data_IF_479875617208
#
_entry.id   IF_479875617208
#
_cell.length_a   1.000
_cell.length_b   1.000
_cell.length_c   1.000
_cell.angle_alpha   90.00
_cell.angle_beta   90.00
_cell.angle_gamma   90.00
#
_symmetry.space_group_name_H-M   'P 1'
#
loop_
_entity.id
_entity.type
_entity.pdbx_description
1 polymer ?
#
# COMPACT_ATOMS: atom_id res chain seq x y z
N UNK A 1 12.28 -14.88 -6.46
CA UNK A 1 12.96 -14.73 -7.77
C UNK A 1 11.88 -15.39 -8.79
N UNK A 2 10.65 -15.06 -9.20
CA UNK A 2 9.94 -15.35 -10.00
C UNK A 2 10.64 -15.75 -11.54
N UNK A 3 10.57 -16.80 -11.78
CA UNK A 3 10.97 -17.66 -13.43
C UNK A 3 10.46 -16.77 -14.27
N UNK A 4 9.75 -15.23 -14.69
CA UNK A 4 9.24 -15.03 -15.28
C UNK A 4 9.54 -13.65 -16.17
N UNK A 5 10.62 -13.08 -14.87
CA UNK A 5 11.63 -11.84 -15.67
C UNK A 5 12.47 -11.86 -16.74
N UNK A 6 12.42 -12.66 -17.51
CA UNK A 6 13.05 -13.00 -18.16
C UNK A 6 12.23 -11.92 -19.51
N UNK A 7 13.18 -10.87 -19.51
CA UNK A 7 12.55 -9.97 -20.85
C UNK A 7 12.31 -8.53 -20.63
N UNK A 8 11.96 -8.15 -19.58
CA UNK A 8 11.79 -6.76 -19.29
C UNK A 8 13.05 -5.95 -19.01
N UNK A 9 13.81 -4.97 -20.12
CA UNK A 9 15.29 -5.01 -20.14
C UNK A 9 14.68 -3.39 -20.59
N UNK A 10 15.96 -2.70 -20.67
CA UNK A 10 15.66 -0.85 -21.57
C UNK A 10 15.37 -1.31 -22.62
N UNK A 11 16.61 -1.76 -23.40
CA UNK A 11 16.10 -1.97 -24.86
C UNK A 11 14.35 -2.46 -25.33
N UNK A 12 13.39 -3.19 -24.40
CA UNK A 12 12.26 -3.35 -24.32
C UNK A 12 11.75 -1.96 -24.42
N UNK A 13 11.99 -1.26 -23.14
CA UNK A 13 11.12 -0.31 -22.82
C UNK A 13 11.19 1.00 -23.76
N UNK A 14 12.79 1.05 -24.23
CA UNK A 14 13.30 2.50 -25.19
C UNK A 14 11.97 1.76 -26.69
N UNK A 15 11.69 0.48 -27.19
CA UNK A 15 11.78 0.17 -28.12
C UNK A 15 9.69 0.71 -27.72
N UNK A 16 9.25 0.20 -26.66
CA UNK A 16 8.01 0.60 -26.15
C UNK A 16 7.90 1.88 -26.52
N UNK A 17 8.09 2.94 -25.90
CA UNK A 17 8.24 4.34 -25.63
C UNK A 17 8.77 4.92 -27.26
N UNK A 18 9.44 4.91 -27.95
CA UNK A 18 9.66 4.88 -29.35
C UNK A 18 8.31 4.91 -30.17
N UNK A 19 7.91 3.75 -29.83
CA UNK A 19 6.39 3.01 -30.57
C UNK A 19 5.25 3.67 -29.92
N UNK A 20 5.04 3.92 -28.88
CA UNK A 20 3.63 4.01 -28.63
C UNK A 20 4.05 5.66 -28.11
N UNK A 21 4.97 6.52 -27.84
CA UNK A 21 4.96 7.85 -27.27
C UNK A 21 5.83 8.88 -27.87
N UNK A 22 5.60 8.92 -29.46
CA UNK A 22 7.06 9.53 -30.53
C UNK A 22 7.93 10.80 -29.51
N UNK A 23 6.47 11.70 -28.88
CA UNK A 23 7.47 12.51 -28.29
C UNK A 23 8.25 12.46 -27.05
N UNK A 24 8.58 11.13 -27.20
CA UNK A 24 9.56 11.01 -25.54
C UNK A 24 10.40 9.78 -26.01
N UNK A 25 10.95 9.27 -27.30
CA UNK A 25 11.20 8.45 -28.14
C UNK A 25 12.91 8.64 -27.88
N UNK A 26 13.41 9.71 -27.46
CA UNK A 26 14.59 10.17 -27.59
C UNK A 26 15.05 10.62 -26.24
N UNK A 27 14.13 10.62 -25.07
CA UNK A 27 14.85 10.98 -24.34
C UNK A 27 15.42 9.29 -23.20
N UNK A 28 16.76 9.41 -22.36
CA UNK A 28 17.49 8.90 -21.43
C UNK A 28 16.56 8.11 -20.96
N UNK A 29 16.69 6.58 -20.81
CA UNK A 29 16.02 5.51 -19.76
C UNK A 29 16.53 4.88 -18.94
N UNK A 30 16.75 4.92 -17.57
CA UNK A 30 17.60 4.39 -16.81
C UNK A 30 16.94 3.16 -15.90
N UNK A 31 16.63 2.10 -15.90
CA UNK A 31 16.35 1.42 -14.93
C UNK A 31 16.27 1.99 -13.55
N UNK A 32 15.36 1.21 -12.46
CA UNK A 32 15.09 2.02 -11.11
C UNK A 32 15.60 0.76 -10.74
N UNK A 33 16.02 0.83 -9.12
CA UNK A 33 16.25 -0.22 -8.07
C UNK A 33 14.87 -0.58 -7.56
N UNK A 34 14.36 -1.66 -7.79
CA UNK A 34 12.90 -1.90 -7.21
C UNK A 34 12.63 -2.76 -6.01
N UNK A 35 12.48 -2.33 -4.79
CA UNK A 35 12.14 -3.27 -3.82
C UNK A 35 10.80 -3.81 -3.71
N UNK A 36 10.13 -3.61 -5.01
CA UNK A 36 8.84 -4.35 -5.41
C UNK A 36 8.52 -5.16 -6.24
N UNK A 37 8.15 -6.24 -6.13
CA UNK A 37 7.64 -7.53 -6.55
C UNK A 37 6.94 -7.04 -7.95
N UNK A 38 6.23 -6.22 -7.90
CA UNK A 38 5.09 -6.23 -8.83
C UNK A 38 5.22 -5.95 -10.62
N UNK A 39 6.37 -4.84 -10.20
CA UNK A 39 6.40 -3.80 -11.70
C UNK A 39 7.88 -3.78 -11.89
N UNK A 40 8.18 -3.30 -12.69
CA UNK A 40 9.58 -3.27 -13.44
C UNK A 40 9.51 -1.46 -13.46
N UNK A 41 10.15 -1.19 -12.93
CA UNK A 41 10.77 0.51 -12.46
C UNK A 41 11.64 1.17 -13.24
N UNK A 42 11.43 2.61 -14.41
CA UNK A 42 12.43 2.79 -14.91
C UNK A 42 12.04 4.50 -15.37
N UNK A 43 13.35 4.79 -14.91
CA UNK A 43 13.11 6.52 -14.93
C UNK A 43 13.35 6.85 -16.50
N UNK A 44 12.29 7.86 -16.94
CA UNK A 44 12.21 8.34 -18.49
C UNK A 44 12.53 9.90 -17.92
N UNK A 45 13.80 10.39 -18.45
CA UNK A 45 13.84 12.03 -18.35
C UNK A 45 14.38 11.51 -16.91
N UNK A 46 14.30 13.25 -16.39
CA UNK A 46 14.17 13.66 -15.01
C UNK A 46 12.69 13.77 -14.04
N UNK A 47 12.26 13.63 -15.16
CA UNK A 47 10.61 14.20 -14.47
C UNK A 47 9.65 13.19 -14.51
N UNK A 48 9.75 11.69 -15.21
CA UNK A 48 8.78 10.49 -15.64
C UNK A 48 9.31 9.65 -14.90
N UNK A 49 8.03 8.60 -15.04
CA UNK A 49 8.48 7.54 -14.56
C UNK A 49 7.52 5.95 -15.37
N UNK A 50 7.90 5.09 -15.91
CA UNK A 50 7.44 4.18 -16.58
C UNK A 50 7.96 2.40 -15.28
N UNK A 51 6.56 2.08 -15.77
CA UNK A 51 5.80 0.77 -15.05
C UNK A 51 5.38 -0.19 -16.06
N UNK A 52 6.11 -1.23 -15.84
CA UNK A 52 5.44 -2.51 -16.72
C UNK A 52 5.59 -3.61 -15.40
N UNK A 53 3.88 -3.89 -15.57
CA UNK A 53 4.04 -5.23 -14.83
C UNK A 53 4.88 -6.39 -15.15
N UNK A 54 5.33 -6.91 -14.04
CA UNK A 54 6.08 -8.12 -13.98
C UNK A 54 4.91 -9.45 -14.05
N UNK A 55 3.53 -9.85 -14.10
CA UNK A 55 2.90 -10.48 -13.81
C UNK A 55 1.26 -10.40 -14.74
N UNK A 56 0.97 -10.60 -15.10
CA UNK A 56 -0.34 -10.37 -15.50
C UNK A 56 -1.90 -10.39 -14.50
N UNK A 57 -1.42 -10.92 -12.97
CA UNK A 57 -2.42 -10.50 -12.09
C UNK A 57 -2.69 -9.06 -11.61
N UNK A 58 -1.37 -8.54 -12.24
CA UNK A 58 -1.11 -7.06 -11.71
C UNK A 58 -1.57 -5.91 -12.66
N UNK A 59 -1.49 -6.84 -13.70
CA UNK A 59 -1.73 -5.38 -15.22
C UNK A 59 -3.16 -4.79 -14.97
N UNK A 60 -4.54 -5.36 -14.60
CA UNK A 60 -5.36 -5.02 -14.34
C UNK A 60 -5.34 -3.54 -13.51
N UNK A 61 -4.09 -3.36 -12.80
CA UNK A 61 -4.07 -2.03 -11.69
C UNK A 61 -3.26 -0.99 -12.68
N UNK A 62 -2.91 -1.24 -13.57
CA UNK A 62 -2.87 0.27 -15.04
C UNK A 62 -3.92 0.17 -14.88
N UNK A 63 -5.14 -0.18 -15.22
CA UNK A 63 -6.11 0.72 -15.65
C UNK A 63 -6.94 1.37 -14.79
N UNK A 64 -7.29 0.50 -13.43
CA UNK A 64 -7.31 0.90 -12.32
C UNK A 64 -7.02 2.66 -11.81
N UNK A 65 -5.55 2.52 -11.76
CA UNK A 65 -4.56 3.74 -11.80
C UNK A 65 -4.68 4.89 -12.67
N UNK A 66 -4.88 4.41 -13.88
CA UNK A 66 -5.09 5.35 -14.77
C UNK A 66 -6.57 6.33 -15.06
N UNK A 67 -7.38 5.48 -14.95
CA UNK A 67 -9.07 6.31 -14.71
C UNK A 67 -9.16 6.70 -13.33
N UNK A 68 -8.39 6.24 -12.27
CA UNK A 68 -8.85 6.60 -10.79
C UNK A 68 -8.31 7.87 -9.91
N UNK A 69 -6.83 7.70 -10.48
CA UNK A 69 -6.14 9.15 -9.93
C UNK A 69 -6.06 10.39 -10.13
N UNK A 70 -6.50 10.44 -11.71
CA UNK A 70 -7.01 11.73 -11.98
C UNK A 70 -8.46 12.36 -11.21
N UNK A 71 -9.47 11.71 -10.95
CA UNK A 71 -10.50 11.67 -10.29
C UNK A 71 -9.80 11.73 -8.92
N UNK A 72 -9.18 11.17 -8.23
CA UNK A 72 -8.74 11.22 -6.51
C UNK A 72 -7.68 12.67 -6.30
N UNK A 73 -7.05 12.55 -7.10
CA UNK A 73 -5.62 13.58 -6.75
C UNK A 73 -6.19 14.77 -6.36
N UNK A 74 -7.03 15.61 -7.31
CA UNK A 74 -7.35 16.99 -7.16
C UNK A 74 -7.99 17.05 -5.18
N UNK A 75 -8.23 16.10 -4.72
CA UNK A 75 -8.95 15.73 -3.46
C UNK A 75 -7.97 15.43 -2.49
N UNK A 76 -6.70 15.12 -2.91
CA UNK A 76 -6.07 14.50 -1.65
C UNK A 76 -4.94 15.31 -1.18
N UNK A 77 -4.46 15.80 0.13
CA UNK A 77 -3.49 16.36 0.40
C UNK A 77 -1.73 16.38 0.34
N UNK A 78 -2.00 15.34 -0.16
CA UNK A 78 -0.71 14.48 0.03
C UNK A 78 -0.30 14.29 -1.81
N UNK A 79 0.80 14.65 -2.21
CA UNK A 79 0.77 14.02 -3.29
C UNK A 79 0.94 12.94 -4.10
N UNK A 80 -0.26 12.54 -5.27
CA UNK A 80 -0.11 11.09 -5.71
C UNK A 80 0.30 10.96 -7.16
N UNK A 81 0.29 9.95 -7.67
CA UNK A 81 1.19 9.50 -8.85
C UNK A 81 0.22 10.32 -10.17
N UNK A 82 0.45 10.83 -11.16
CA UNK A 82 -0.31 11.40 -11.90
C UNK A 82 0.13 10.98 -12.98
N UNK A 83 -0.76 9.72 -13.78
CA UNK A 83 -0.58 9.47 -15.09
C UNK A 83 -0.51 10.37 -16.59
N UNK A 84 0.42 10.17 -17.13
CA UNK A 84 0.86 10.78 -18.47
C UNK A 84 0.89 10.24 -19.44
N UNK A 85 0.63 8.78 -19.77
CA UNK A 85 0.48 8.19 -20.70
C UNK A 85 -0.01 6.18 -20.17
N UNK A 86 -0.92 5.80 -21.07
CA UNK A 86 -1.07 4.56 -20.89
C UNK A 86 -0.26 3.40 -22.08
N UNK A 87 0.65 2.74 -21.89
CA UNK A 87 1.06 1.60 -22.85
C UNK A 87 -0.06 0.60 -22.97
N UNK A 88 -0.02 0.21 -24.26
CA UNK A 88 -0.80 -1.18 -24.50
C UNK A 88 0.19 -2.26 -24.77
N UNK A 89 -0.41 -3.53 -25.18
CA UNK A 89 0.81 -4.56 -25.44
C UNK A 89 1.44 -4.56 -26.71
N UNK A 90 2.72 -4.17 -26.81
CA UNK A 90 3.78 -3.87 -28.48
C UNK A 90 4.65 -4.43 -27.95
N UNK A 91 5.34 -4.55 -29.14
CA UNK A 91 7.33 -4.70 -28.96
C UNK A 91 7.40 -6.10 -28.36
N UNK A 92 6.74 -7.27 -28.52
CA UNK A 92 7.00 -8.71 -27.57
C UNK A 92 6.33 -7.90 -25.97
N UNK A 93 6.17 -7.42 -25.39
CA UNK A 93 5.34 -7.17 -23.84
C UNK A 93 4.01 -7.35 -24.12
N UNK A 94 3.47 -8.36 -23.28
CA UNK A 94 2.09 -8.84 -23.85
C UNK A 94 0.93 -8.39 -22.97
N UNK A 95 1.53 -7.10 -21.92
CA UNK A 95 0.67 -6.56 -20.69
C UNK A 95 0.62 -4.62 -20.98
N UNK A 96 -0.54 -4.38 -20.31
CA UNK A 96 -0.39 -2.66 -20.73
C UNK A 96 0.19 -2.43 -19.66
N UNK A 97 0.78 -1.11 -19.85
CA UNK A 97 1.93 -0.50 -18.57
C UNK A 97 1.64 1.22 -18.90
N UNK A 98 2.42 1.99 -18.28
CA UNK A 98 1.63 3.25 -17.57
C UNK A 98 3.11 4.34 -17.52
N UNK A 99 2.86 4.98 -17.83
CA UNK A 99 4.05 6.61 -17.37
C UNK A 99 3.23 7.44 -16.51
N UNK A 100 3.94 7.68 -15.43
CA UNK A 100 3.24 8.93 -14.86
C UNK A 100 4.61 9.98 -14.79
N UNK A 101 4.13 11.14 -14.31
CA UNK A 101 5.12 12.30 -13.49
C UNK A 101 6.05 11.31 -12.24
N UNK A 102 6.81 11.80 -12.36
CA UNK A 102 8.03 11.48 -11.22
C UNK A 102 7.60 12.60 -10.42
N UNK A 103 7.35 12.07 -9.00
CA UNK A 103 7.51 12.28 -7.31
C UNK A 103 8.53 12.80 -6.56
N UNK A 104 9.43 13.78 -6.40
CA UNK A 104 10.35 13.80 -5.56
C UNK A 104 9.94 13.35 -4.36
N UNK A 105 11.10 12.21 -3.75
CA UNK A 105 10.84 11.81 -2.53
C UNK A 105 11.89 10.42 -2.21
N UNK A 106 12.20 10.32 -1.27
CA UNK A 106 12.35 8.98 -1.20
C UNK A 106 11.41 8.04 -0.42
N UNK A 107 11.44 6.51 -0.48
CA UNK A 107 10.53 5.78 0.20
C UNK A 107 10.76 5.21 1.27
N UNK A 108 9.90 5.75 2.05
CA UNK A 108 9.76 5.18 3.74
C UNK A 108 10.88 4.55 4.19
N UNK A 109 10.88 3.40 3.56
CA UNK A 109 11.55 2.40 4.04
C UNK A 109 12.53 2.24 4.07
N UNK A 110 13.40 3.05 3.17
CA UNK A 110 14.65 3.27 2.94
C UNK A 110 15.50 4.67 3.56
N UNK A 111 14.33 5.65 3.52
CA UNK A 111 14.40 6.77 4.42
C UNK A 111 13.19 6.86 5.46
N UNK A 112 13.61 6.65 6.67
CA UNK A 112 12.52 6.81 7.33
C UNK A 112 11.97 8.08 7.72
N UNK A 113 10.64 8.41 8.36
CA UNK A 113 9.69 9.39 8.91
C UNK A 113 10.44 10.05 10.00
N UNK A 114 11.01 11.02 10.01
CA UNK A 114 11.27 11.90 11.28
C UNK A 114 10.36 12.47 11.90
N UNK A 115 10.08 13.71 11.85
CA UNK A 115 8.69 13.86 12.19
C UNK A 115 7.66 13.01 12.01
N UNK A 116 7.04 12.37 13.17
CA UNK A 116 6.23 11.33 13.23
C UNK A 116 4.68 11.43 13.83
N UNK A 117 4.83 12.76 14.27
CA UNK A 117 3.71 13.30 14.71
C UNK A 117 2.76 14.38 13.31
N UNK A 118 3.41 14.82 12.83
CA UNK A 118 3.56 15.27 11.84
C UNK A 118 2.87 14.70 10.82
N UNK A 119 3.30 13.75 10.51
CA UNK A 119 2.65 12.45 9.49
C UNK A 119 1.78 12.04 10.00
N UNK A 120 1.17 11.43 11.08
CA UNK A 120 0.66 11.18 11.95
C UNK A 120 -0.88 11.97 11.10
N UNK A 121 -0.95 13.19 11.44
CA UNK A 121 -1.50 14.26 11.61
C UNK A 121 -1.62 14.20 9.69
N UNK A 122 -1.07 14.24 8.40
CA UNK A 122 -0.81 14.82 7.82
C UNK A 122 -1.29 13.44 7.03
N UNK A 123 -0.98 12.00 7.29
CA UNK A 123 -1.74 11.06 6.51
C UNK A 123 -3.01 10.57 7.12
N UNK A 124 -3.49 10.82 8.37
CA UNK A 124 -4.57 10.74 8.99
C UNK A 124 -5.51 11.33 8.07
N UNK A 125 -5.13 12.96 7.87
CA UNK A 125 -5.99 13.86 7.13
C UNK A 125 -6.25 13.54 5.79
N UNK A 126 -5.29 12.46 4.84
CA UNK A 126 -5.33 12.08 4.05
C UNK A 126 -6.04 10.66 3.62
N UNK A 127 -6.15 9.78 4.76
CA UNK A 127 -6.88 9.17 4.61
C UNK A 127 -8.48 9.70 4.59
N UNK A 128 -9.05 10.81 5.43
CA UNK A 128 -10.10 11.12 5.61
C UNK A 128 -10.17 12.11 4.26
N UNK A 129 -9.75 12.48 4.01
CA UNK A 129 -9.86 13.25 2.34
C UNK A 129 -10.02 12.24 1.50
N UNK A 130 -9.70 11.12 1.26
CA UNK A 130 -9.93 9.76 0.49
C UNK A 130 -11.32 9.45 0.55
N UNK A 131 -11.58 9.67 1.48
CA UNK A 131 -13.00 8.42 2.43
C UNK A 131 -13.82 9.64 1.55
N UNK A 132 -14.03 10.92 1.78
CA UNK A 132 -15.51 12.07 1.38
C UNK A 132 -15.25 12.05 0.16
N UNK A 133 -14.24 11.46 -1.19
CA UNK A 133 -14.71 11.33 -2.33
C UNK A 133 -16.26 10.95 -2.91
N UNK A 134 -16.47 11.04 -3.75
CA UNK A 134 -17.83 10.40 -4.11
C UNK A 134 -17.43 8.94 -4.49
N UNK A 135 -17.75 7.97 -4.23
CA UNK A 135 -17.49 6.56 -4.21
C UNK A 135 -18.33 6.09 -5.91
N UNK A 136 -19.31 6.70 -5.99
CA UNK A 136 -19.99 6.27 -7.36
C UNK A 136 -19.25 6.18 -8.63
N UNK A 137 -19.20 4.81 -9.14
CA UNK A 137 -18.26 3.99 -10.11
C UNK A 137 -17.63 3.38 -9.62
N UNK A 138 -16.87 3.92 -8.70
CA UNK A 138 -15.58 2.94 -8.38
C UNK A 138 -15.40 1.75 -8.09
N UNK A 139 -14.41 0.46 -8.44
CA UNK A 139 -14.14 -0.36 -8.44
C UNK A 139 -14.49 -1.09 -6.95
N UNK A 140 -14.57 -2.48 -6.68
CA UNK A 140 -14.53 -2.80 -5.19
C UNK A 140 -12.87 -3.09 -5.20
N UNK A 141 -12.68 -2.71 -4.06
CA UNK A 141 -11.50 -2.90 -3.28
C UNK A 141 -10.79 -4.20 -2.88
N UNK A 142 -9.66 -5.22 -3.05
CA UNK A 142 -9.94 -6.13 -3.04
C UNK A 142 -9.44 -6.44 -1.43
N UNK A 143 -9.33 -4.93 -0.85
CA UNK A 143 -9.14 -4.96 0.85
C UNK A 143 -10.42 -4.18 1.51
N UNK A 144 -11.44 -3.92 0.52
CA UNK A 144 -12.80 -3.06 0.85
C UNK A 144 -13.87 -4.60 1.45
N UNK A 145 -13.19 -5.10 2.11
CA UNK A 145 -14.46 -6.08 2.58
C UNK A 145 -13.75 -6.65 3.69
N UNK A 146 -14.92 -7.16 4.94
CA UNK A 146 -14.54 -7.53 6.17
C UNK A 146 -12.72 -8.60 6.14
N UNK A 147 -12.01 -8.16 7.23
CA UNK A 147 -10.88 -8.78 7.33
C UNK A 147 -11.13 -10.74 7.48
N UNK A 148 -12.09 -10.78 8.12
CA UNK A 148 -12.72 -12.50 8.27
C UNK A 148 -12.94 -13.19 7.35
N UNK A 149 -13.55 -12.07 5.92
CA UNK A 149 -13.55 -12.47 4.23
C UNK A 149 -12.34 -12.67 3.45
N UNK A 150 -11.33 -11.80 3.80
CA UNK A 150 -10.06 -11.24 2.60
C UNK A 150 -9.59 -12.43 2.20
N UNK A 151 -9.77 -13.92 3.06
CA UNK A 151 -9.10 -15.01 2.65
C UNK A 151 -7.60 -15.41 3.03
N UNK A 152 -7.25 -14.15 3.96
CA UNK A 152 -5.77 -14.57 4.46
C UNK A 152 -6.09 -15.51 5.66
N UNK A 153 -5.02 -16.12 5.65
CA UNK A 153 -5.28 -17.33 7.02
C UNK A 153 -4.02 -16.67 7.74
N UNK A 154 -4.96 -16.39 8.89
CA UNK A 154 -4.47 -15.78 10.29
C UNK A 154 -4.06 -16.80 11.29
N UNK A 155 -4.68 -17.82 11.57
CA UNK A 155 -4.39 -19.09 12.59
C UNK A 155 -3.32 -19.46 12.34
N UNK A 156 -3.06 -20.09 11.28
CA UNK A 156 -1.35 -20.93 10.57
C UNK A 156 -0.27 -20.19 11.08
N UNK A 157 -0.41 -18.47 10.75
CA UNK A 157 0.63 -17.96 11.32
C UNK A 157 1.20 -17.23 12.81
N UNK A 158 -0.11 -17.80 13.53
CA UNK A 158 -0.41 -17.75 15.03
C UNK A 158 0.29 -18.47 15.81
N UNK A 159 0.24 -20.16 15.01
CA UNK A 159 0.21 -21.12 15.37
C UNK A 159 1.82 -20.79 15.11
N UNK A 160 2.07 -21.18 13.99
CA UNK A 160 3.83 -21.36 13.52
C UNK A 160 4.72 -20.13 14.55
N UNK A 161 4.15 -18.41 14.69
CA UNK A 161 4.78 -17.60 15.19
C UNK A 161 4.94 -18.04 16.86
N UNK A 162 3.83 -18.49 17.32
CA UNK A 162 3.74 -18.88 18.84
C UNK A 162 4.56 -20.13 18.90
N UNK A 163 4.94 -21.06 18.12
CA UNK A 163 5.31 -22.30 18.27
C UNK A 163 7.13 -21.88 18.49
N UNK A 164 7.28 -21.13 17.84
CA UNK A 164 8.62 -20.38 17.80
C UNK A 164 9.42 -19.57 18.60
N UNK A 165 8.24 -19.32 19.43
CA UNK A 165 8.50 -17.93 20.59
C UNK A 165 8.42 -16.47 19.80
N UNK A 166 8.38 -16.43 18.37
CA UNK A 166 8.06 -14.82 18.20
C UNK A 166 7.00 -13.94 18.66
N UNK A 167 6.00 -14.84 19.23
CA UNK A 167 4.66 -14.27 19.53
C UNK A 167 4.15 -14.84 20.68
N UNK A 168 3.33 -14.35 21.99
CA UNK A 168 2.28 -14.61 22.64
C UNK A 168 0.94 -15.47 21.53
N UNK A 169 1.26 -16.32 20.98
CA UNK A 169 -0.03 -16.87 20.56
C UNK A 169 -1.56 -17.17 20.98
N UNK A 170 -1.64 -17.15 22.67
CA UNK A 170 -2.85 -17.02 23.10
C UNK A 170 -2.93 -15.67 22.88
N UNK A 171 -2.54 -14.38 23.61
CA UNK A 171 -2.61 -12.98 23.31
C UNK A 171 -3.36 -12.93 22.04
N UNK A 172 -2.40 -13.37 20.95
CA UNK A 172 -3.07 -13.06 19.20
C UNK A 172 -3.85 -13.66 18.98
N UNK A 173 -4.27 -14.91 19.80
CA UNK A 173 -5.59 -15.55 19.26
C UNK A 173 -6.80 -14.73 19.65
N UNK A 174 -6.79 -14.78 21.17
CA UNK A 174 -7.58 -13.35 22.02
C UNK A 174 -7.95 -12.07 21.11
N UNK A 175 -7.16 -11.56 20.77
CA UNK A 175 -7.01 -10.24 19.86
C UNK A 175 -7.66 -10.76 18.43
N UNK A 176 -7.48 -11.76 17.85
CA UNK A 176 -8.04 -12.42 16.96
C UNK A 176 -9.70 -12.49 16.67
N UNK A 177 -10.03 -13.23 17.84
CA UNK A 177 -11.70 -13.45 18.08
C UNK A 177 -12.15 -12.37 18.23
N UNK A 178 -11.37 -10.85 19.25
CA UNK A 178 -12.21 -9.73 19.35
C UNK A 178 -12.23 -9.41 18.46
N UNK A 179 -11.68 -9.30 17.25
CA UNK A 179 -11.91 -8.22 15.47
C UNK A 179 -13.12 -9.58 14.66
N UNK A 180 -13.27 -10.52 14.85
CA UNK A 180 -13.95 -11.73 14.55
C UNK A 180 -15.12 -11.08 14.95
N UNK A 181 -15.58 -10.90 16.24
CA UNK A 181 -16.65 -10.35 17.08
C UNK A 181 -17.51 -8.78 16.46
N UNK A 182 -16.72 -8.04 15.55
CA UNK A 182 -16.47 -6.94 15.29
C UNK A 182 -18.01 -6.75 14.61
N UNK A 183 -18.66 -5.72 14.60
CA UNK A 183 -19.83 -5.33 13.46
C UNK A 183 -19.09 -5.35 11.82
N UNK A 184 -19.75 -5.67 11.14
CA UNK A 184 -19.10 -5.68 9.81
C UNK A 184 -19.59 -4.28 9.25
N UNK A 185 -18.73 -4.01 8.23
CA UNK A 185 -19.01 -2.26 7.69
C UNK A 185 -20.43 -2.44 7.12
N UNK A 186 -21.05 -1.45 7.76
CA UNK A 186 -22.47 -1.48 6.98
C UNK A 186 -22.83 -0.11 6.42
N UNK A 187 -22.30 1.15 6.76
CA UNK A 187 -22.54 2.40 6.00
C UNK A 187 -21.81 2.75 4.29
N UNK A 188 -21.99 3.41 3.91
CA UNK A 188 -21.88 4.16 2.54
C UNK A 188 -20.21 3.26 2.01
N UNK A 189 -19.83 2.38 1.03
CA UNK A 189 -18.85 2.01 0.86
C UNK A 189 -18.22 3.45 0.94
N UNK A 190 -16.72 3.74 1.05
CA UNK A 190 -16.13 4.83 0.57
C UNK A 190 -14.68 4.47 0.00
N UNK A 191 -13.97 5.62 -0.23
CA UNK A 191 -12.33 4.98 -1.42
C UNK A 191 -11.29 4.47 -0.15
N UNK A 192 -10.57 3.66 -0.38
CA UNK A 192 -9.62 3.28 0.09
C UNK A 192 -8.53 2.75 -0.60
N UNK A 193 -7.33 3.43 -0.17
CA UNK A 193 -5.81 3.18 -0.61
C UNK A 193 -5.64 1.51 -0.66
N UNK A 194 -6.09 1.04 0.02
CA UNK A 194 -5.65 -0.64 0.99
C UNK A 194 -4.18 -0.87 1.05
N UNK A 195 -3.09 -0.06 1.11
CA UNK A 195 -2.15 -0.72 0.95
C UNK A 195 -0.98 0.33 1.48
N UNK A 196 -1.70 1.13 2.26
CA UNK A 196 -0.92 2.24 3.22
C UNK A 196 0.61 1.90 4.28
N UNK A 197 1.52 1.25 3.90
CA UNK A 197 2.65 0.47 3.93
C UNK A 197 3.59 1.52 4.29
N UNK A 198 4.71 1.56 4.95
CA UNK A 198 5.82 2.35 4.65
C UNK A 198 6.56 1.94 3.57
N UNK A 199 6.41 1.38 2.78
CA UNK A 199 7.15 0.92 1.61
C UNK A 199 6.55 1.86 0.34
N UNK A 200 5.07 2.08 0.53
CA UNK A 200 3.87 3.49 0.01
C UNK A 200 4.02 4.76 -0.05
N UNK A 201 5.01 5.00 0.97
CA UNK A 201 4.82 6.29 1.46
C UNK A 201 6.71 7.08 0.66
N UNK A 202 6.10 8.17 0.48
CA UNK A 202 7.57 8.86 0.12
C UNK A 202 7.61 10.23 1.25
N UNK A 203 8.96 10.10 1.67
CA UNK A 203 10.12 11.23 2.20
C UNK A 203 10.65 12.03 1.38
N UNK A 204 10.68 13.47 2.02
CA UNK A 204 11.66 14.33 1.76
C UNK A 204 12.25 14.85 3.02
N UNK A 205 13.68 15.10 3.05
CA UNK A 205 14.04 16.04 4.64
C UNK A 205 13.09 15.23 5.76
N UNK A 206 13.07 13.64 5.50
CA UNK A 206 12.03 13.35 7.37
C UNK A 206 10.90 13.52 7.27
N UNK A 207 10.33 14.27 6.36
CA UNK A 207 8.66 14.63 5.93
C UNK A 207 7.90 13.99 5.19
N UNK A 208 6.66 13.40 5.05
CA UNK A 208 6.16 13.00 4.56
C UNK A 208 5.52 13.61 3.20
N UNK A 209 5.53 13.52 2.47
CA UNK A 209 5.60 13.85 1.04
C UNK A 209 4.01 13.62 -0.14
N UNK A 210 4.14 12.15 -0.04
CA UNK A 210 3.67 11.73 -1.49
C UNK A 210 3.21 10.31 -0.71
N UNK A 211 2.32 9.54 -1.15
CA UNK A 211 1.74 8.31 -1.73
C UNK A 211 1.47 8.12 -3.12
N UNK A 212 2.10 6.42 -3.18
CA UNK A 212 2.60 5.75 -4.15
C UNK A 212 1.67 4.59 -4.38
N UNK A 213 1.75 3.74 -5.24
CA UNK A 213 0.98 2.58 -5.41
C UNK A 213 -0.56 2.37 -5.03
N UNK A 214 -1.71 2.87 -6.33
CA UNK A 214 -2.64 2.85 -6.34
C UNK A 214 -3.43 1.42 -6.98
N UNK A 215 -2.66 0.11 -6.84
CA UNK A 215 -2.93 -0.54 -7.81
C UNK A 215 -4.17 -1.01 -7.19
N UNK A 216 -4.53 -1.30 -5.73
CA UNK A 216 -5.49 -1.76 -5.04
C UNK A 216 -6.57 -0.58 -4.51
N UNK A 217 -6.12 0.83 -4.71
CA UNK A 217 -7.37 1.64 -4.81
C UNK A 217 -8.71 0.78 -5.00
N UNK A 218 -9.74 1.40 -4.51
CA UNK A 218 -11.21 1.08 -4.53
C UNK A 218 -11.98 1.46 -3.42
N UNK A 219 -13.38 1.10 -3.59
CA UNK A 219 -14.22 1.24 -2.39
C UNK A 219 -14.59 0.29 -1.28
N UNK A 220 -15.05 0.23 -0.30
CA UNK A 220 -15.50 -0.65 0.48
C UNK A 220 -15.44 0.06 1.74
N UNK A 221 -14.85 -0.87 3.07
CA UNK A 221 -14.89 -0.85 4.27
C UNK A 221 -13.53 -0.26 4.36
N UNK A 222 -12.95 1.56 4.79
CA UNK A 222 -11.87 1.95 4.89
C UNK A 222 -10.89 1.15 5.96
N UNK A 223 -11.16 0.86 6.60
CA UNK A 223 -10.99 0.17 7.69
C UNK A 223 -9.08 -0.67 7.69
N UNK A 224 -8.82 -0.95 5.99
CA UNK A 224 -7.77 -1.46 6.34
C UNK A 224 -6.81 -0.17 5.52
N UNK A 225 -7.32 1.10 5.35
CA UNK A 225 -6.61 1.85 5.52
C UNK A 225 -6.18 2.84 6.53
N UNK A 226 -5.92 2.13 7.77
CA UNK A 226 -5.71 2.49 9.25
C UNK A 226 -4.78 1.85 9.98
N UNK A 227 -4.12 0.94 8.90
CA UNK A 227 -3.01 0.24 9.15
C UNK A 227 -1.73 0.69 9.80
N UNK A 228 -1.48 2.13 8.75
CA UNK A 228 -0.08 2.58 9.64
C UNK A 228 -0.21 3.32 11.09
N UNK A 229 -1.90 3.30 11.49
CA UNK A 229 -1.63 3.15 13.02
C UNK A 229 -1.03 2.16 14.22
N UNK A 230 -0.62 1.19 13.56
CA UNK A 230 0.30 0.05 13.99
C UNK A 230 1.83 -0.29 13.24
N UNK A 231 1.50 0.02 11.99
CA UNK A 231 2.87 -0.20 10.91
C UNK A 231 3.50 1.15 11.33
N UNK A 232 3.60 2.31 11.83
CA UNK A 232 4.45 3.37 11.67
C UNK A 232 4.52 4.12 12.55
N UNK A 233 3.05 4.31 13.52
CA UNK A 233 3.07 4.94 14.51
C UNK A 233 2.95 4.25 15.74
N UNK A 234 3.53 4.73 16.63
CA UNK A 234 3.71 4.48 18.31
C UNK A 234 2.45 5.16 19.13
N UNK A 235 2.30 4.66 20.42
CA UNK A 235 1.39 5.15 21.24
C UNK A 235 0.79 6.81 20.84
N UNK A 236 1.99 7.16 21.18
CA UNK A 236 1.93 8.77 21.18
C UNK A 236 1.71 9.64 20.14
N UNK A 237 1.56 9.08 18.95
CA UNK A 237 1.46 9.22 17.46
C UNK A 237 0.05 8.81 16.92
N UNK A 238 -0.21 7.35 17.43
CA UNK A 238 -1.47 6.58 17.01
C UNK A 238 -2.28 7.63 17.02
N UNK A 239 -2.51 7.86 18.54
CA UNK A 239 -3.99 8.70 18.57
C UNK A 239 -4.46 9.85 17.74
N UNK A 240 -2.93 10.90 17.41
CA UNK A 240 -2.91 11.98 16.41
C UNK A 240 -3.73 11.54 15.08
N UNK A 241 -3.12 9.98 14.54
CA UNK A 241 -3.57 9.81 13.37
C UNK A 241 -5.23 9.24 13.49
N UNK A 242 -5.48 8.62 14.27
CA UNK A 242 -6.59 8.12 14.60
C UNK A 242 -7.72 9.45 14.15
N UNK A 243 -7.61 10.38 15.37
CA UNK A 243 -7.94 11.86 15.66
C UNK A 243 -8.11 12.46 14.02
N UNK A 244 -7.08 12.68 13.64
CA UNK A 244 -7.12 13.18 12.15
C UNK A 244 -7.78 12.18 10.73
N UNK A 245 -7.98 10.95 10.85
CA UNK A 245 -8.47 9.98 10.15
C UNK A 245 -9.83 9.89 10.36
N UNK A 246 -10.45 10.28 11.36
CA UNK A 246 -11.72 10.32 11.81
C UNK A 246 -12.84 9.54 11.38
N UNK A 247 -12.66 8.42 12.56
CA UNK A 247 -13.18 7.15 12.33
C UNK A 247 -13.27 7.15 13.67
N UNK A 248 -14.45 6.36 13.71
CA UNK A 248 -15.24 5.81 15.28
C UNK A 248 -14.54 4.63 15.72
N UNK A 249 -14.86 4.37 16.57
CA UNK A 249 -14.19 3.49 17.43
C UNK A 249 -14.25 2.07 17.19
N UNK A 250 -15.31 1.91 16.30
CA UNK A 250 -15.51 0.44 15.82
C UNK A 250 -14.76 0.48 14.00
N UNK A 251 -14.70 1.04 13.24
CA UNK A 251 -14.01 1.19 12.00
C UNK A 251 -12.40 1.31 12.95
N UNK A 252 -12.14 1.92 13.68
CA UNK A 252 -10.44 1.37 14.43
C UNK A 252 -10.18 0.54 14.77
N UNK A 253 -11.48 0.01 15.51
CA UNK A 253 -10.72 -1.57 16.26
C UNK A 253 -10.99 -2.96 14.49
N UNK A 254 -11.72 -2.15 13.66
CA UNK A 254 -11.60 -3.44 12.21
C UNK A 254 -10.23 -3.20 12.00
N UNK A 255 -9.30 -1.64 11.83
CA UNK A 255 -8.19 -1.18 11.14
C UNK A 255 -7.01 -2.04 12.34
N UNK A 256 -7.29 -2.36 13.48
CA UNK A 256 -6.52 -3.29 14.08
C UNK A 256 -6.08 -4.61 13.70
N UNK A 257 -7.87 -4.99 13.26
CA UNK A 257 -7.91 -6.45 12.88
C UNK A 257 -6.98 -6.64 11.54
N UNK A 258 -6.81 -5.59 10.78
CA UNK A 258 -6.02 -5.55 9.40
C UNK A 258 -4.46 -5.59 9.50
N UNK A 259 -3.59 -4.14 10.31
CA UNK A 259 -3.19 -5.05 10.85
C UNK A 259 -2.45 -6.17 11.71
N UNK A 260 -3.12 -6.78 12.56
CA UNK A 260 -2.81 -8.00 13.26
C UNK A 260 -2.29 -8.54 11.74
N UNK A 261 -3.71 -9.17 10.94
CA UNK A 261 -3.91 -9.92 9.89
C UNK A 261 -2.76 -9.67 8.93
N UNK A 262 -2.05 -8.69 8.13
CA UNK A 262 -0.76 -8.29 7.23
C UNK A 262 -0.07 -8.64 8.41
N UNK A 263 -0.05 -8.06 9.11
CA UNK A 263 1.68 -7.95 10.28
C UNK A 263 1.94 -9.77 10.29
N UNK A 264 0.75 -10.25 10.52
CA UNK A 264 1.18 -11.88 10.79
C UNK A 264 1.68 -12.52 9.53
N UNK A 265 0.57 -12.51 8.35
CA UNK A 265 1.21 -12.89 6.78
C UNK A 265 2.53 -12.32 7.05
N UNK A 266 2.72 -11.15 6.77
CA UNK A 266 4.22 -10.25 6.39
C UNK A 266 5.23 -11.08 7.42
N UNK A 267 4.99 -10.83 8.54
CA UNK A 267 6.31 -11.53 9.04
C UNK A 267 6.96 -13.05 8.94
N UNK A 268 5.45 -13.72 8.92
CA UNK A 268 5.81 -15.53 8.25
C UNK A 268 6.24 -15.24 6.96
N UNK A 269 6.14 -14.97 6.01
CA UNK A 269 6.30 -15.28 4.28
C UNK A 269 7.68 -14.24 4.03
N UNK A 270 7.64 -13.44 4.47
CA UNK A 270 9.22 -12.45 4.45
C UNK A 270 10.33 -12.80 5.03
N UNK A 271 10.14 -13.23 6.42
CA UNK A 271 11.16 -13.79 7.35
C UNK A 271 12.27 -13.66 6.63
N UNK A 272 12.54 -14.91 5.43
CA UNK A 272 13.71 -15.15 5.09
C UNK A 272 14.10 -14.77 3.88
N UNK A 273 12.96 -14.44 2.98
CA UNK A 273 13.13 -13.62 1.85
C UNK A 273 13.37 -11.99 1.55
N UNK A 274 12.56 -11.27 2.81
CA UNK A 274 12.85 -10.20 2.76
C UNK A 274 12.69 -9.55 4.54
N UNK A 275 13.94 -10.09 4.52
CA UNK A 275 13.85 -9.65 6.31
C UNK A 275 13.14 -8.27 6.98
N UNK A 276 13.45 -7.09 6.05
CA UNK A 276 13.15 -5.75 6.20
C UNK A 276 11.38 -5.52 6.37
N UNK A 277 10.86 -6.17 5.25
CA UNK A 277 8.85 -6.35 5.13
C UNK A 277 9.19 -7.24 6.69
N UNK A 278 9.40 -8.13 6.57
CA UNK A 278 9.54 -8.71 7.94
C UNK A 278 9.27 -8.13 9.27
N UNK A 279 10.27 -7.49 9.24
CA UNK A 279 10.42 -6.51 10.68
C UNK A 279 9.07 -5.00 10.68
N UNK A 280 8.94 -4.63 9.60
CA UNK A 280 7.29 -3.91 9.85
C UNK A 280 6.42 -5.13 10.19
N UNK A 281 6.46 -5.99 9.41
CA UNK A 281 4.90 -6.61 10.20
C UNK A 281 5.24 -7.58 11.39
N UNK A 282 6.41 -7.38 11.85
CA UNK A 282 6.81 -7.55 13.28
C UNK A 282 6.25 -7.26 13.87
N UNK A 283 6.85 -4.94 14.03
CA UNK A 283 6.35 -4.13 14.40
C UNK A 283 5.17 -4.18 14.24
N UNK A 284 4.15 -4.57 13.24
CA UNK A 284 2.86 -4.33 13.16
C UNK A 284 1.59 -5.42 14.73
N UNK A 285 2.42 -6.41 14.68
CA UNK A 285 2.25 -7.45 15.28
C UNK A 285 2.08 -6.86 17.23
N UNK A 286 3.87 -6.61 17.26
CA UNK A 286 4.09 -5.78 18.57
C UNK A 286 3.12 -4.76 18.96
N UNK A 287 3.03 -3.81 18.09
CA UNK A 287 2.25 -2.88 18.55
C UNK A 287 0.55 -3.11 18.68
N UNK A 288 0.03 -4.35 17.38
CA UNK A 288 -1.54 -4.61 18.16
C UNK A 288 -1.33 -5.01 19.43
N UNK A 289 -0.73 -6.17 19.47
CA UNK A 289 -0.49 -6.68 20.86
C UNK A 289 -0.48 -6.12 22.40
N UNK A 290 0.09 -5.20 21.95
CA UNK A 290 0.42 -3.97 23.16
C UNK A 290 -1.09 -2.98 23.29
N UNK A 291 -1.27 -2.46 22.03
CA UNK A 291 -2.49 -1.94 22.04
C UNK A 291 -3.45 -2.47 22.62
N UNK A 292 -4.13 -3.83 22.34
CA UNK A 292 -5.37 -4.63 23.02
C UNK A 292 -4.76 -4.91 24.46
N UNK A 293 -3.84 -5.52 24.89
CA UNK A 293 -3.26 -5.25 26.14
C UNK A 293 -3.44 -3.81 27.10
N UNK A 294 -3.94 -3.22 26.67
CA UNK A 294 -3.68 -1.68 27.16
C UNK A 294 -5.28 -1.34 27.21
N UNK A 295 -6.42 -1.52 26.23
CA UNK A 295 -7.75 -1.30 26.10
C UNK A 295 -8.55 -2.70 26.92
N UNK A 296 -7.86 -3.77 26.95
CA UNK A 296 -8.57 -4.55 28.07
C UNK A 296 -8.51 -4.25 29.34
#
# INVERSE_FOLDING_TARGET
>A
MHSDEAGIDTALVTRLIADQFPQWANMPIVKLPSAGTDHAMYRLADNMVVRLPRMPAVARQVDIEQRWLPHLAPHLPLQVPVPLGRGVPGQGFPMPWSVYAWLDGENAFDRPIIDLRAAAIELGGFVAALRRVDPTGGPQSFRGGPVSASGYDVRTPIRDLGADGTIDAEAATAAWEQVLALPQWEDRASWLHGDLMPGNLLTRHGRLTGVIDFGVVGIGDPACDLIPGWYLFGADTRELFRSAADVDDTTWARGRGWALCLGLGAERYYRIKNPALAAVGRRAMFEVLTDYRSTG
#
